data_IF_457911316758
#
_entry.id   IF_457911316758
#
_cell.length_a   1.000
_cell.length_b   1.000
_cell.length_c   1.000
_cell.angle_alpha   90.00
_cell.angle_beta   90.00
_cell.angle_gamma   90.00
#
_symmetry.space_group_name_H-M   'P 1'
#
loop_
_entity.id
_entity.type
_entity.pdbx_description
1 polymer ?
#
# COMPACT_ATOMS: atom_id res chain seq x y z
N UNK A 1 7.45 -16.68 -1.14
CA UNK A 1 7.36 -15.78 -1.51
C UNK A 1 7.10 -14.46 -0.58
N UNK A 2 6.91 -13.60 -0.13
CA UNK A 2 6.79 -11.92 0.50
C UNK A 2 4.83 -12.77 0.76
N UNK A 3 4.90 -12.68 2.02
CA UNK A 3 2.87 -11.77 2.02
C UNK A 3 2.58 -10.85 1.66
N UNK A 4 1.32 -10.45 1.55
CA UNK A 4 1.20 -9.23 0.40
C UNK A 4 1.15 -8.15 2.22
N UNK A 5 0.93 -8.39 3.19
CA UNK A 5 0.85 -7.41 3.99
C UNK A 5 3.03 -7.33 4.04
N UNK A 6 3.68 -8.21 4.16
CA UNK A 6 5.17 -8.04 4.37
C UNK A 6 5.94 -7.09 2.51
N UNK A 7 4.67 -7.02 1.50
CA UNK A 7 4.74 -6.40 0.28
C UNK A 7 4.69 -4.99 0.33
N UNK A 8 3.62 -4.89 0.67
CA UNK A 8 3.15 -3.39 1.21
C UNK A 8 3.56 -2.46 2.33
N UNK A 9 3.91 -3.41 3.36
CA UNK A 9 5.17 -2.54 4.39
C UNK A 9 6.22 -2.52 3.88
N UNK A 10 6.80 -3.23 3.18
CA UNK A 10 8.51 -2.99 2.54
C UNK A 10 7.91 -1.36 1.50
N UNK A 11 6.91 -1.67 0.92
CA UNK A 11 6.73 -0.36 -0.32
C UNK A 11 6.31 0.80 0.27
N UNK A 12 5.53 0.76 1.63
CA UNK A 12 5.26 2.17 2.15
C UNK A 12 6.63 2.36 3.16
N UNK A 13 7.71 1.22 3.52
CA UNK A 13 8.57 1.70 4.63
C UNK A 13 9.92 2.35 3.62
N UNK A 14 10.30 1.95 2.21
CA UNK A 14 10.86 2.41 1.37
C UNK A 14 10.47 4.10 0.77
N UNK A 15 9.21 3.97 1.64
CA UNK A 15 8.87 5.87 1.06
C UNK A 15 9.32 7.29 1.77
N UNK A 16 9.78 8.01 1.14
CA UNK A 16 10.12 9.00 1.88
C UNK A 16 8.97 10.10 2.76
N UNK A 17 9.12 10.25 3.52
CA UNK A 17 8.05 10.98 4.79
C UNK A 17 6.98 11.79 3.75
N UNK A 18 7.05 13.04 3.33
CA UNK A 18 6.58 13.53 2.22
C UNK A 18 5.45 12.79 1.80
N UNK A 19 6.01 12.13 0.31
CA UNK A 19 5.36 11.08 0.05
C UNK A 19 4.11 10.16 0.84
N UNK A 20 4.68 9.65 1.92
CA UNK A 20 3.98 8.78 3.05
C UNK A 20 2.92 9.72 3.55
N UNK A 21 2.98 11.06 3.70
CA UNK A 21 1.74 11.97 4.02
C UNK A 21 1.11 12.06 2.90
N UNK A 22 1.30 12.02 1.50
CA UNK A 22 0.41 12.06 0.82
C UNK A 22 -0.29 11.57 0.43
N UNK A 23 0.29 10.22 0.08
CA UNK A 23 -0.31 8.18 0.35
C UNK A 23 -1.42 8.32 1.79
N UNK A 24 -1.04 9.19 2.56
CA UNK A 24 -2.25 8.78 3.90
C UNK A 24 -3.40 9.75 3.26
N UNK A 25 -3.08 11.08 2.59
CA UNK A 25 -4.49 11.84 2.51
C UNK A 25 -5.12 11.87 1.77
N UNK A 26 -4.52 10.54 0.77
CA UNK A 26 -5.45 10.26 -0.40
C UNK A 26 -6.26 8.65 -0.25
N UNK A 27 -5.65 8.00 1.02
CA UNK A 27 -6.02 6.58 1.48
C UNK A 27 -7.36 7.32 2.46
N UNK A 28 -7.44 8.47 2.84
CA UNK A 28 -8.34 9.39 4.03
C UNK A 28 -9.79 9.96 3.08
N UNK A 29 -9.41 10.27 1.25
CA UNK A 29 -10.46 10.70 0.68
C UNK A 29 -11.09 9.59 -0.08
N UNK A 30 -10.18 8.69 -0.66
CA UNK A 30 -11.07 6.88 -1.10
C UNK A 30 -11.33 6.28 -0.03
N UNK A 31 -11.09 6.70 1.30
CA UNK A 31 -11.62 5.70 2.33
C UNK A 31 -12.29 5.93 3.33
N UNK A 32 -12.82 4.97 4.11
CA UNK A 32 -13.95 5.74 5.37
C UNK A 32 -12.87 5.74 6.80
N UNK A 33 -11.41 6.10 6.75
CA UNK A 33 -10.20 5.50 7.90
C UNK A 33 -10.72 7.23 8.23
N UNK A 34 -10.83 7.63 9.73
CA UNK A 34 -10.68 8.52 10.61
C UNK A 34 -8.98 9.22 10.29
N UNK A 35 -9.76 10.28 10.14
CA UNK A 35 -8.18 11.49 10.06
C UNK A 35 -7.21 11.55 11.28
N UNK A 36 -7.96 11.23 11.97
CA UNK A 36 -7.13 11.87 13.21
C UNK A 36 -6.12 10.23 13.59
N UNK A 37 -6.51 8.69 12.90
CA UNK A 37 -6.11 7.97 13.10
C UNK A 37 -4.64 7.93 12.15
N UNK A 38 -5.09 8.80 10.99
CA UNK A 38 -3.70 8.24 9.64
C UNK A 38 -2.80 9.64 9.84
N UNK A 39 -3.01 10.52 10.91
CA UNK A 39 -1.91 11.64 10.39
C UNK A 39 -1.17 11.07 11.69
N UNK A 40 -0.91 10.33 12.25
CA UNK A 40 -0.18 9.94 13.58
C UNK A 40 0.60 8.16 13.08
N UNK A 41 -0.52 7.51 12.38
CA UNK A 41 0.14 5.93 12.14
C UNK A 41 1.43 5.92 11.16
N UNK A 42 2.16 4.88 11.20
CA UNK A 42 3.24 4.48 10.97
C UNK A 42 3.28 3.93 9.44
N UNK A 43 3.99 3.55 8.76
CA UNK A 43 3.98 3.14 7.51
C UNK A 43 2.89 1.43 7.69
N UNK A 44 3.24 0.88 8.83
CA UNK A 44 2.84 -0.64 9.56
C UNK A 44 1.60 -0.41 9.73
N UNK A 45 1.31 0.75 10.47
CA UNK A 45 0.08 0.83 11.02
C UNK A 45 -1.03 1.21 10.15
N UNK A 46 -0.87 1.82 8.96
CA UNK A 46 -1.39 1.83 7.32
C UNK A 46 -1.74 0.90 6.85
N UNK A 47 -1.08 -0.07 6.71
CA UNK A 47 -1.35 -1.38 5.70
C UNK A 47 -1.75 -1.93 6.63
N UNK A 48 -1.95 -2.05 7.95
CA UNK A 48 -2.72 -3.01 8.64
C UNK A 48 -4.22 -2.79 8.30
N UNK A 49 -4.67 -1.51 9.07
CA UNK A 49 -5.60 -0.51 8.32
C UNK A 49 -6.25 -1.07 7.11
N UNK A 50 -5.35 -1.12 6.13
CA UNK A 50 -5.82 -1.06 4.67
C UNK A 50 -6.55 -3.10 4.54
N UNK A 51 -5.32 -3.59 4.87
CA UNK A 51 -5.80 -5.41 5.07
C UNK A 51 -6.74 -5.36 5.62
N UNK A 52 -7.17 -4.77 6.92
CA UNK A 52 -8.48 -5.22 7.66
C UNK A 52 -9.43 -4.77 7.44
N UNK A 53 -9.50 -3.32 6.55
CA UNK A 53 -10.83 -3.37 5.92
C UNK A 53 -11.31 -3.55 4.63
N UNK A 54 -9.76 -3.78 3.47
CA UNK A 54 -10.40 -4.13 2.49
C UNK A 54 -10.16 -5.06 1.90
N UNK A 55 -9.19 -6.30 2.72
CA UNK A 55 -8.55 -7.73 2.43
C UNK A 55 -7.38 -7.68 1.26
N UNK A 56 -6.28 -8.03 1.46
CA UNK A 56 -5.21 -8.18 1.00
C UNK A 56 -5.18 -7.76 -0.70
N UNK A 57 -6.30 -8.58 -1.17
CA UNK A 57 -6.12 -8.04 -2.74
C UNK A 57 -6.75 -6.71 -3.39
N UNK A 58 -7.93 -5.77 -2.44
CA UNK A 58 -8.38 -4.90 -2.65
C UNK A 58 -7.08 -3.48 -1.77
N UNK A 59 -6.07 -4.06 -1.06
CA UNK A 59 -5.34 -3.23 -0.57
C UNK A 59 -4.08 -3.12 -1.22
N UNK A 60 -3.90 -4.31 -2.39
CA UNK A 60 -2.99 -3.81 -3.19
C UNK A 60 -3.32 -3.13 -4.45
N UNK A 61 -4.47 -3.16 -4.48
CA UNK A 61 -4.73 -2.38 -5.62
C UNK A 61 -4.81 -0.80 -5.58
N UNK A 62 -5.62 -0.78 -4.28
CA UNK A 62 -5.61 0.50 -3.53
C UNK A 62 -4.14 1.27 -3.74
N UNK A 63 -3.22 0.48 -2.85
CA UNK A 63 -1.47 1.31 -2.87
C UNK A 63 -1.48 1.77 -4.10
N UNK A 64 -1.30 0.54 -5.41
CA UNK A 64 -1.03 1.09 -7.07
C UNK A 64 -1.59 2.04 -7.05
N UNK A 65 -2.89 2.70 -6.81
CA UNK A 65 -3.18 3.05 -7.82
C UNK A 65 -3.17 4.88 -6.65
N UNK A 66 -3.37 4.41 -5.58
CA UNK A 66 -2.28 6.04 -4.72
C UNK A 66 -1.21 6.20 -5.59
N UNK A 67 0.02 5.37 -5.36
CA UNK A 67 1.38 5.77 -5.94
C UNK A 67 1.04 6.27 -6.99
N UNK A 68 0.28 5.81 -8.25
CA UNK A 68 0.31 6.15 -9.38
C UNK A 68 -0.56 8.08 -9.06
N UNK A 69 -0.79 8.21 -8.36
CA UNK A 69 -1.59 9.37 -7.87
C UNK A 69 -0.15 10.38 -7.31
N UNK A 70 0.60 10.05 -6.43
CA UNK A 70 1.43 11.05 -5.83
C UNK A 70 3.12 10.61 -6.65
N UNK A 71 2.91 10.26 -8.10
CA UNK A 71 4.00 9.90 -8.67
C UNK A 71 5.24 9.12 -8.65
N UNK A 72 4.44 8.09 -7.66
CA UNK A 72 5.54 7.25 -6.75
C UNK A 72 5.45 5.71 -8.35
N UNK A 73 5.88 6.24 -9.37
CA UNK A 73 5.56 4.79 -10.41
C UNK A 73 6.26 4.15 -10.23
N UNK A 74 7.88 4.17 -9.74
CA UNK A 74 8.86 3.09 -10.00
C UNK A 74 8.43 1.61 -8.19
N UNK A 75 7.96 2.95 -7.76
CA UNK A 75 7.37 2.08 -6.54
C UNK A 75 6.37 1.41 -7.03
N UNK A 76 5.18 1.44 -7.56
CA UNK A 76 4.34 1.14 -8.04
C UNK A 76 4.55 -0.08 -9.09
N UNK A 77 5.51 -0.21 -10.34
CA UNK A 77 5.83 -0.72 -11.07
C UNK A 77 6.77 -2.01 -9.92
N UNK A 78 7.58 -1.86 -9.37
CA UNK A 78 7.89 -2.77 -7.80
C UNK A 78 7.15 -3.82 -7.47
N UNK A 79 6.49 -3.49 -6.67
CA UNK A 79 4.49 -4.03 -6.02
C UNK A 79 4.07 -4.49 -6.82
N UNK A 80 3.78 -4.20 -8.14
CA UNK A 80 3.28 -4.67 -9.44
C UNK A 80 3.84 -5.80 -9.63
N UNK A 81 5.21 -5.99 -10.34
CA UNK A 81 5.83 -7.34 -10.67
C UNK A 81 6.26 -8.47 -9.22
N UNK A 82 6.57 -7.58 -7.89
CA UNK A 82 6.47 -8.59 -6.79
C UNK A 82 5.09 -9.61 -6.98
N UNK A 83 4.20 -9.21 -7.03
CA UNK A 83 2.74 -9.02 -6.88
C UNK A 83 2.44 -10.79 -8.12
N UNK A 84 2.89 -10.15 -9.07
CA UNK A 84 2.89 -11.11 -10.26
C UNK A 84 3.69 -12.39 -10.17
N UNK A 85 5.15 -12.35 -9.66
CA UNK A 85 6.09 -13.35 -9.26
C UNK A 85 5.24 -14.13 -8.42
N UNK A 86 4.86 -13.68 -7.34
CA UNK A 86 3.78 -14.65 -6.09
C UNK A 86 2.63 -15.26 -6.82
N UNK A 87 2.01 -14.97 -7.93
CA UNK A 87 0.92 -15.68 -8.63
C UNK A 87 1.30 -16.14 -9.40
N UNK A 88 2.36 -16.43 -10.05
CA UNK A 88 2.87 -17.34 -11.22
C UNK A 88 3.56 -18.95 -10.50
N UNK A 89 3.98 -18.53 -8.62
CA UNK A 89 3.79 -19.60 -8.35
C UNK A 89 2.82 -20.50 -7.41
N UNK A 90 2.07 -20.11 -7.33
CA UNK A 90 0.79 -20.63 -6.86
C UNK A 90 0.30 -21.67 -8.13
N UNK A 91 0.22 -21.37 -9.20
CA UNK A 91 -0.49 -22.35 -10.77
C UNK A 91 0.85 -23.33 -11.26
N UNK A 92 1.46 -23.38 -10.91
CA UNK A 92 2.78 -24.84 -10.86
C UNK A 92 2.54 -25.46 -9.49
#
# INVERSE_FOLDING_TARGET
MASVKQLLYDTLDDMEKDHLKRFKSFLREDGPIPASVLEKAKATDTVNQMLDRFGPERAVKITLDILKKINQNNLAEQLENKQKEGNKEKIL
#
